data_IF_928276921980
#
_entry.id   IF_928276921980
#
_cell.length_a   1.000
_cell.length_b   1.000
_cell.length_c   1.000
_cell.angle_alpha   90.00
_cell.angle_beta   90.00
_cell.angle_gamma   90.00
#
_symmetry.space_group_name_H-M   'P 1'
#
loop_
_entity.id
_entity.type
_entity.pdbx_description
1 polymer ?
#
# COMPACT_ATOMS: atom_id res chain seq x y z
N UNK A 1 -8.09 -0.96 45.27
CA UNK A 1 -7.68 -1.04 44.02
C UNK A 1 -8.13 -2.15 43.54
N UNK A 2 -9.15 -2.13 42.60
CA UNK A 2 -9.90 -2.25 41.91
C UNK A 2 -9.62 -3.20 40.74
N UNK A 3 -9.54 -4.39 40.29
CA UNK A 3 -9.29 -4.63 39.11
C UNK A 3 -9.62 -4.22 37.87
N UNK A 4 -10.45 -3.46 38.19
CA UNK A 4 -11.29 -2.42 36.62
C UNK A 4 -10.04 -0.91 36.44
N UNK A 5 -9.07 -0.95 37.46
CA UNK A 5 -8.19 -0.11 37.05
C UNK A 5 -7.03 -0.67 36.74
N UNK A 6 -6.73 -1.79 37.02
CA UNK A 6 -5.57 -2.77 36.28
C UNK A 6 -6.18 -2.48 35.11
N UNK A 7 -7.37 -2.92 34.47
CA UNK A 7 -7.61 -3.40 33.09
C UNK A 7 -7.41 -1.64 32.24
N UNK A 8 -8.06 -0.37 32.88
CA UNK A 8 -8.11 0.97 32.22
C UNK A 8 -6.31 0.78 32.16
N UNK A 9 -5.87 0.55 33.38
CA UNK A 9 -3.87 1.00 33.27
C UNK A 9 -3.24 -0.14 31.26
N UNK A 10 -4.24 -0.74 32.10
CA UNK A 10 -3.22 -2.03 30.76
C UNK A 10 -3.83 -1.44 29.58
N UNK A 11 -4.55 -0.64 29.04
CA UNK A 11 -5.38 -1.02 28.16
C UNK A 11 -4.88 1.09 27.61
N UNK A 12 -4.68 1.72 28.75
CA UNK A 12 -3.86 3.13 28.39
C UNK A 12 -2.49 2.70 28.10
N UNK A 13 -1.91 1.67 28.46
CA UNK A 13 -0.16 1.11 28.39
C UNK A 13 -0.30 0.82 27.09
N UNK A 14 -1.29 0.41 26.05
CA UNK A 14 -1.03 0.28 24.53
C UNK A 14 -1.50 1.82 24.05
N UNK A 15 -1.29 2.50 24.24
CA UNK A 15 -1.22 3.89 23.51
C UNK A 15 0.34 3.75 22.81
N UNK A 16 -0.18 3.07 21.03
CA UNK A 16 0.59 2.83 20.16
C UNK A 16 1.54 4.21 19.64
N UNK A 17 3.06 4.46 19.60
CA UNK A 17 3.22 5.46 19.43
C UNK A 17 3.04 6.35 18.48
N UNK A 18 2.79 8.04 18.46
CA UNK A 18 2.33 9.10 17.84
C UNK A 18 3.37 9.20 16.50
N UNK A 19 2.49 9.02 15.52
CA UNK A 19 3.30 8.86 14.04
C UNK A 19 4.03 10.34 14.25
N UNK A 20 5.86 9.76 13.51
CA UNK A 20 6.56 9.98 13.29
C UNK A 20 7.50 10.08 11.81
N UNK A 21 6.86 10.76 11.58
CA UNK A 21 7.61 11.06 10.25
C UNK A 21 9.24 11.05 9.78
N UNK A 22 9.13 9.61 8.56
CA UNK A 22 10.52 9.22 8.32
C UNK A 22 10.63 9.81 6.98
N UNK A 23 12.06 10.42 6.64
CA UNK A 23 12.35 11.00 5.22
C UNK A 23 12.39 9.67 4.34
N UNK A 24 11.82 9.76 3.40
CA UNK A 24 11.47 8.65 2.41
C UNK A 24 12.33 9.41 1.25
N UNK A 25 13.71 8.81 0.89
CA UNK A 25 14.13 9.56 0.11
C UNK A 25 14.23 8.18 -1.11
N UNK A 26 13.93 8.79 -2.77
CA UNK A 26 14.15 8.33 -3.76
C UNK A 26 15.18 8.58 -4.22
N UNK A 27 16.20 8.05 -4.73
CA UNK A 27 17.59 8.42 -5.42
C UNK A 27 17.96 7.94 -6.88
N UNK A 28 17.80 6.30 -7.01
CA UNK A 28 17.85 5.76 -7.84
C UNK A 28 16.25 4.92 -8.30
N UNK A 29 15.63 4.66 -9.64
CA UNK A 29 14.71 3.88 -9.74
C UNK A 29 15.17 3.00 -10.90
N UNK A 30 14.72 2.06 -11.03
CA UNK A 30 14.80 0.91 -11.97
C UNK A 30 13.20 0.75 -12.57
N UNK A 31 13.34 0.82 -14.16
CA UNK A 31 12.11 0.30 -14.96
C UNK A 31 12.17 -0.89 -15.28
N UNK A 32 11.76 -1.65 -14.77
CA UNK A 32 11.60 -3.67 -15.66
C UNK A 32 10.49 -3.66 -16.83
N UNK A 33 10.53 -3.86 -17.52
CA UNK A 33 9.09 -3.88 -18.65
C UNK A 33 9.70 -4.63 -20.06
N UNK A 34 8.58 -5.48 -19.96
CA UNK A 34 8.15 -5.77 -21.77
C UNK A 34 8.49 -5.15 -22.97
N UNK A 35 9.22 -5.25 -24.27
CA UNK A 35 9.67 -4.80 -25.33
C UNK A 35 11.28 -4.70 -25.33
N UNK A 36 11.38 -3.96 -26.51
CA UNK A 36 12.58 -3.35 -26.83
C UNK A 36 13.33 -2.45 -26.12
N UNK A 37 14.54 -2.48 -26.53
CA UNK A 37 14.91 -0.98 -25.80
C UNK A 37 14.16 0.30 -26.01
N UNK A 38 13.80 0.61 -27.31
CA UNK A 38 12.66 1.54 -27.81
C UNK A 38 11.21 1.82 -27.22
N UNK A 39 10.56 0.62 -27.37
CA UNK A 39 9.41 0.23 -26.34
C UNK A 39 9.53 0.23 -24.53
N UNK A 40 10.54 0.16 -24.14
CA UNK A 40 10.61 0.20 -22.82
C UNK A 40 10.80 1.55 -22.30
N UNK A 41 11.95 2.04 -23.20
CA UNK A 41 11.77 3.40 -23.02
C UNK A 41 10.89 4.57 -22.80
N UNK A 42 10.35 4.68 -24.06
CA UNK A 42 9.20 5.24 -24.23
C UNK A 42 8.46 4.62 -23.02
N UNK A 43 7.90 3.16 -22.39
CA UNK A 43 6.85 3.18 -21.33
C UNK A 43 7.55 3.79 -19.84
N UNK A 44 9.32 3.67 -19.56
CA UNK A 44 9.85 4.32 -19.11
C UNK A 44 9.75 5.95 -18.55
N UNK A 45 9.25 6.70 -19.89
CA UNK A 45 8.93 7.76 -20.05
C UNK A 45 7.71 8.20 -19.50
N UNK A 46 6.57 7.66 -19.26
CA UNK A 46 5.50 7.43 -18.92
C UNK A 46 5.37 7.52 -17.59
N UNK A 47 6.29 6.79 -17.13
CA UNK A 47 6.07 6.31 -15.68
C UNK A 47 6.97 7.55 -14.80
N UNK A 48 7.81 7.90 -15.24
CA UNK A 48 8.47 9.33 -15.10
C UNK A 48 7.81 10.60 -15.27
N UNK A 49 7.04 10.90 -15.97
CA UNK A 49 5.91 11.41 -15.72
C UNK A 49 5.03 11.30 -15.02
N UNK A 50 4.09 10.39 -15.23
CA UNK A 50 3.69 10.02 -13.49
C UNK A 50 3.68 10.18 -12.06
N UNK A 51 5.50 10.10 -11.88
CA UNK A 51 6.29 9.98 -10.80
C UNK A 51 7.14 11.38 -10.48
N UNK A 52 6.76 12.21 -11.25
CA UNK A 52 6.80 13.82 -11.26
C UNK A 52 7.40 14.41 -10.51
N UNK A 53 6.57 14.02 -9.41
CA UNK A 53 6.64 13.98 -7.25
C UNK A 53 7.90 13.84 -7.00
N UNK A 54 8.68 12.76 -7.59
CA UNK A 54 10.05 12.86 -7.14
C UNK A 54 10.77 13.65 -7.58
N UNK A 55 10.89 14.99 -8.45
CA UNK A 55 11.55 15.33 -8.92
C UNK A 55 12.84 15.05 -10.06
N UNK A 56 13.76 15.94 -10.75
CA UNK A 56 14.36 15.81 -11.63
C UNK A 56 15.92 15.16 -11.65
N UNK A 57 16.36 15.01 -9.83
CA UNK A 57 17.51 14.27 -9.25
C UNK A 57 17.39 12.76 -9.22
N UNK A 58 16.26 11.80 -9.84
CA UNK A 58 15.96 10.61 -10.02
C UNK A 58 16.94 10.15 -11.04
N UNK A 59 17.99 9.21 -10.80
CA UNK A 59 18.72 8.16 -11.35
C UNK A 59 17.77 7.40 -12.03
N UNK A 60 17.09 7.44 -13.61
CA UNK A 60 16.51 6.14 -13.57
C UNK A 60 17.46 4.92 -14.89
N UNK A 61 17.65 3.99 -13.98
CA UNK A 61 17.68 2.84 -15.18
C UNK A 61 17.01 2.01 -16.03
N UNK A 62 16.68 1.92 -17.11
CA UNK A 62 15.72 1.14 -18.21
C UNK A 62 16.09 -0.45 -18.20
N UNK A 63 15.31 -1.27 -18.01
CA UNK A 63 16.13 -3.03 -18.35
C UNK A 63 14.85 -3.52 -19.04
N UNK A 64 15.00 -3.74 -20.24
CA UNK A 64 13.80 -4.37 -21.23
C UNK A 64 13.94 -6.08 -20.63
N UNK A 65 12.84 -6.50 -20.71
CA UNK A 65 12.76 -8.17 -19.97
C UNK A 65 13.71 -9.19 -20.97
N UNK A 66 14.19 -8.73 -21.86
CA UNK A 66 15.28 -9.57 -22.88
C UNK A 66 16.77 -9.44 -22.14
N UNK A 67 16.82 -8.81 -21.12
CA UNK A 67 17.86 -8.20 -20.48
C UNK A 67 18.23 -9.63 -19.66
N UNK A 68 17.41 -10.40 -19.14
CA UNK A 68 17.48 -11.65 -18.47
C UNK A 68 16.71 -12.57 -18.94
N UNK A 69 16.74 -14.08 -18.60
CA UNK A 69 16.45 -15.24 -18.66
C UNK A 69 15.70 -15.84 -17.65
N UNK A 70 15.63 -15.55 -16.69
CA UNK A 70 15.68 -15.51 -15.15
C UNK A 70 15.63 -14.61 -14.15
N UNK A 71 14.96 -15.08 -13.31
CA UNK A 71 14.78 -14.38 -11.63
C UNK A 71 16.20 -14.04 -11.43
N UNK A 72 17.30 -15.27 -11.23
CA UNK A 72 18.42 -14.73 -10.41
C UNK A 72 19.01 -13.88 -11.60
N UNK A 73 19.34 -13.47 -13.12
CA UNK A 73 19.64 -12.51 -13.40
C UNK A 73 19.08 -11.56 -13.19
N UNK A 74 17.86 -11.45 -13.38
CA UNK A 74 17.14 -10.25 -12.52
C UNK A 74 17.73 -9.87 -11.24
N UNK A 75 17.71 -10.76 -10.51
CA UNK A 75 18.27 -10.13 -9.21
C UNK A 75 19.62 -9.40 -8.88
N UNK A 76 20.71 -10.36 -10.16
CA UNK A 76 21.95 -9.45 -10.11
C UNK A 76 22.22 -7.93 -10.71
N UNK A 77 21.09 -8.14 -11.48
CA UNK A 77 20.80 -6.38 -11.50
C UNK A 77 20.22 -5.24 -10.91
N UNK A 78 19.29 -6.42 -10.08
CA UNK A 78 18.71 -4.98 -8.97
C UNK A 78 20.25 -4.78 -7.74
N UNK A 79 20.54 -5.69 -7.51
CA UNK A 79 21.92 -6.18 -6.82
C UNK A 79 22.79 -5.02 -7.13
N UNK A 80 23.29 -5.16 -8.35
CA UNK A 80 24.22 -4.13 -9.00
C UNK A 80 23.70 -3.02 -9.23
N UNK A 81 22.52 -2.50 -9.61
CA UNK A 81 21.80 -1.17 -9.97
C UNK A 81 21.88 -0.34 -8.01
N UNK A 82 21.20 -1.23 -7.46
CA UNK A 82 19.97 -1.22 -6.03
C UNK A 82 19.82 0.10 -5.86
N UNK A 83 18.37 0.04 -6.77
CA UNK A 83 17.70 0.91 -7.07
C UNK A 83 16.62 1.24 -5.70
N UNK A 84 16.34 2.42 -5.19
CA UNK A 84 15.48 2.74 -4.06
C UNK A 84 13.99 2.20 -4.61
N UNK A 85 14.01 2.44 -5.62
CA UNK A 85 12.38 2.03 -6.15
C UNK A 85 12.60 1.17 -7.48
N UNK A 86 11.55 -0.01 -7.62
CA UNK A 86 11.44 -0.78 -8.57
C UNK A 86 10.18 -0.59 -9.45
N UNK A 87 10.46 -0.11 -10.55
CA UNK A 87 8.97 0.17 -11.28
C UNK A 87 8.91 -0.87 -12.35
N UNK A 88 7.75 -1.95 -12.26
CA UNK A 88 7.50 -2.59 -13.12
C UNK A 88 5.55 -2.84 -13.42
N UNK A 89 5.57 -3.75 -13.92
CA UNK A 89 4.24 -4.61 -14.15
C UNK A 89 3.96 -6.05 -14.11
N UNK A 90 2.21 -6.52 -13.77
CA UNK A 90 2.26 -7.67 -13.73
C UNK A 90 2.62 -8.56 -14.94
N UNK A 91 3.34 -9.86 -14.56
CA UNK A 91 3.61 -10.68 -15.74
C UNK A 91 5.10 -10.47 -16.91
N UNK A 92 5.52 -9.17 -16.28
CA UNK A 92 7.49 -8.72 -16.97
C UNK A 92 7.43 -10.06 -17.03
N UNK A 93 8.18 -10.30 -18.79
CA UNK A 93 9.12 -11.23 -18.79
C UNK A 93 8.12 -13.12 -19.17
N UNK A 94 6.67 -12.75 -18.80
CA UNK A 94 6.60 -13.97 -19.05
C UNK A 94 5.38 -14.04 -20.32
N UNK A 95 5.62 -15.12 -20.93
CA UNK A 95 4.64 -15.34 -22.27
C UNK A 95 2.80 -15.06 -22.00
N UNK A 96 2.36 -15.12 -20.72
CA UNK A 96 1.02 -15.77 -20.04
C UNK A 96 0.88 -14.40 -19.77
N UNK A 97 0.78 -13.54 -20.09
CA UNK A 97 0.49 -11.72 -20.01
C UNK A 97 -1.69 -12.17 -19.56
N UNK A 98 -1.86 -13.23 -20.11
CA UNK A 98 -3.33 -13.20 -20.21
C UNK A 98 -3.91 -13.68 -19.05
N UNK A 99 -3.31 -14.06 -17.85
CA UNK A 99 -4.13 -14.67 -16.60
C UNK A 99 -3.90 -13.82 -15.97
N UNK A 100 -4.88 -13.08 -15.30
CA UNK A 100 -5.41 -11.90 -14.89
C UNK A 100 -5.67 -12.87 -13.12
N UNK A 101 -5.24 -14.16 -12.76
CA UNK A 101 -5.41 -14.49 -11.52
C UNK A 101 -3.52 -14.39 -10.43
N UNK A 102 -2.98 -14.04 -11.17
CA UNK A 102 -1.47 -14.13 -10.53
C UNK A 102 -0.78 -12.68 -10.48
N UNK A 103 0.14 -12.30 -10.13
CA UNK A 103 0.79 -11.13 -9.92
C UNK A 103 2.33 -11.33 -11.10
N UNK A 104 2.32 -12.70 -11.84
CA UNK A 104 3.61 -13.42 -12.22
C UNK A 104 5.22 -13.63 -11.64
N UNK A 105 5.82 -14.90 -11.77
CA UNK A 105 6.65 -15.17 -10.96
C UNK A 105 7.75 -14.36 -10.77
N UNK A 106 8.43 -13.20 -11.33
CA UNK A 106 9.07 -12.27 -11.38
C UNK A 106 8.33 -11.13 -10.06
N UNK A 107 7.08 -10.76 -9.79
CA UNK A 107 6.67 -9.79 -8.92
C UNK A 107 6.20 -10.34 -7.94
N UNK A 108 5.93 -11.82 -8.09
CA UNK A 108 5.81 -12.51 -6.24
C UNK A 108 6.93 -12.52 -5.95
N UNK A 109 8.29 -12.82 -6.42
CA UNK A 109 9.31 -13.36 -5.97
C UNK A 109 10.01 -11.48 -5.83
N UNK A 110 10.00 -10.38 -6.27
CA UNK A 110 10.41 -9.33 -5.97
C UNK A 110 9.40 -9.00 -4.76
N UNK A 111 8.15 -8.86 -4.45
CA UNK A 111 7.72 -8.51 -3.50
C UNK A 111 8.23 -9.36 -2.00
N UNK A 112 8.39 -10.98 -2.02
CA UNK A 112 9.06 -11.74 -0.99
C UNK A 112 10.37 -11.50 -0.50
N UNK A 113 10.87 -11.17 -1.58
CA UNK A 113 12.44 -11.51 -1.67
C UNK A 113 13.29 -9.92 -1.36
N UNK A 114 12.85 -8.96 -1.96
CA UNK A 114 13.47 -7.71 -2.18
C UNK A 114 12.77 -6.64 -0.62
N UNK A 115 13.34 -5.71 0.11
CA UNK A 115 13.30 -4.77 0.91
C UNK A 115 12.90 -3.13 0.40
N UNK A 116 13.50 -3.36 -1.16
CA UNK A 116 12.82 -2.13 -2.02
C UNK A 116 11.78 -1.92 -2.13
N UNK A 117 10.98 -0.91 -2.61
CA UNK A 117 9.69 -0.64 -2.70
C UNK A 117 9.90 -0.53 -4.28
N UNK A 118 8.11 -1.41 -4.30
CA UNK A 118 8.13 -2.10 -5.68
C UNK A 118 6.82 -1.15 -6.39
N UNK A 119 7.18 -0.35 -7.49
CA UNK A 119 6.00 0.06 -8.48
C UNK A 119 5.51 -0.80 -9.25
N UNK A 120 3.92 -1.22 -9.26
CA UNK A 120 3.50 -1.74 -9.96
C UNK A 120 2.19 -1.37 -10.59
N UNK A 121 2.64 -1.03 -12.01
CA UNK A 121 1.94 -0.06 -13.14
C UNK A 121 1.06 -1.04 -13.99
N UNK A 122 -0.03 -0.68 -14.74
CA UNK A 122 -0.84 -1.24 -15.67
C UNK A 122 -0.02 -1.27 -16.83
N UNK A 123 0.20 -2.93 -17.58
CA UNK A 123 0.80 -3.32 -18.62
C UNK A 123 0.56 -2.33 -19.63
N UNK A 124 2.41 -2.26 -20.30
CA UNK A 124 1.94 -1.33 -21.71
C UNK A 124 1.11 -1.35 -22.43
N UNK A 125 1.12 -2.36 -22.65
CA UNK A 125 0.02 -2.75 -24.13
C UNK A 125 -1.55 -2.70 -23.51
N UNK A 126 -1.59 -1.82 -22.30
CA UNK A 126 -3.34 -1.93 -21.84
C UNK A 126 -3.80 -0.58 -22.11
N UNK A 127 -4.95 -0.42 -22.06
CA UNK A 127 -5.53 1.35 -21.99
C UNK A 127 -5.28 2.24 -21.11
N UNK A 128 -5.23 1.08 -19.77
CA UNK A 128 -4.80 2.15 -18.37
C UNK A 128 -3.37 2.72 -18.69
N UNK A 129 -2.28 2.25 -19.45
CA UNK A 129 -0.80 2.43 -19.89
C UNK A 129 -1.23 3.89 -20.37
N UNK A 130 -1.59 3.57 -21.26
CA UNK A 130 -2.18 5.12 -22.28
C UNK A 130 -2.16 5.93 -21.64
N UNK A 131 -3.17 5.81 -20.34
CA UNK A 131 -3.71 6.89 -19.46
C UNK A 131 -2.63 7.23 -18.29
N UNK A 132 -1.58 6.65 -17.86
CA UNK A 132 -0.67 6.67 -16.90
C UNK A 132 -0.17 8.88 -17.31
N UNK A 133 0.16 9.13 -18.32
CA UNK A 133 1.00 10.52 -18.48
C UNK A 133 0.16 11.53 -18.31
N UNK A 134 -1.48 11.35 -18.65
CA UNK A 134 -2.74 12.02 -18.19
C UNK A 134 -3.17 11.90 -16.77
N UNK A 135 -1.98 11.13 -15.96
CA UNK A 135 -2.26 10.99 -14.46
C UNK A 135 -0.85 11.42 -13.36
N UNK A 136 -1.79 11.78 -12.66
CA UNK A 136 -0.67 11.93 -11.45
C UNK A 136 -0.85 11.18 -9.98
N UNK A 137 -0.15 11.60 -9.25
CA UNK A 137 -0.03 11.24 -7.81
C UNK A 137 -1.29 12.37 -6.84
N UNK A 138 -2.04 12.89 -7.40
CA UNK A 138 -2.78 13.91 -6.65
C UNK A 138 -4.04 13.28 -5.48
N UNK A 139 -3.76 11.82 -6.14
CA UNK A 139 -4.89 11.42 -4.96
C UNK A 139 -3.98 9.91 -4.37
N UNK A 140 -3.30 9.60 -3.13
CA UNK A 140 -2.42 8.87 -3.14
C UNK A 140 -3.45 7.93 -1.92
N UNK A 141 -3.67 6.71 -2.46
CA UNK A 141 -4.75 5.92 -0.93
C UNK A 141 -3.72 4.87 -0.30
N UNK A 142 -3.45 4.95 1.44
CA UNK A 142 -3.25 3.68 1.78
C UNK A 142 -3.94 2.59 2.00
N UNK A 143 -3.73 1.68 1.97
CA UNK A 143 -4.59 0.34 2.42
C UNK A 143 -4.06 -0.43 3.12
N UNK A 144 -4.86 -0.74 4.58
CA UNK A 144 -3.94 -1.83 5.14
C UNK A 144 -5.11 -1.87 6.83
N UNK A 145 -4.88 -2.65 6.87
CA UNK A 145 -5.87 -3.12 8.52
C UNK A 145 -4.70 -2.70 9.81
N UNK A 146 -3.50 -2.72 9.41
CA UNK A 146 -2.69 -2.33 10.36
C UNK A 146 -1.89 -1.05 10.55
N UNK A 147 -2.87 -0.31 10.18
CA UNK A 147 -2.19 1.35 9.74
C UNK A 147 -1.90 1.64 11.25
N UNK A 148 -1.82 1.34 12.29
CA UNK A 148 -1.88 2.34 13.92
C UNK A 148 -0.04 1.62 13.90
N UNK A 149 0.87 2.69 14.06
CA UNK A 149 2.10 2.56 14.11
C UNK A 149 2.96 2.61 13.12
N UNK A 150 2.35 2.84 11.85
CA UNK A 150 3.46 2.07 10.38
C UNK A 150 3.15 3.42 9.92
N UNK A 151 4.33 4.52 10.59
CA UNK A 151 5.08 5.70 10.16
C UNK A 151 5.76 5.18 8.84
N UNK A 152 6.24 4.30 8.20
CA UNK A 152 6.98 3.78 7.26
C UNK A 152 5.85 3.91 5.89
N UNK A 153 4.92 3.15 6.10
CA UNK A 153 4.00 3.16 5.11
C UNK A 153 2.87 4.72 4.75
N UNK A 154 2.72 5.22 5.78
CA UNK A 154 2.39 6.69 5.89
C UNK A 154 3.53 7.75 5.35
N UNK A 155 4.42 7.67 5.46
CA UNK A 155 5.94 8.61 5.02
C UNK A 155 5.99 8.28 3.57
N UNK A 156 5.84 7.02 3.09
CA UNK A 156 6.33 6.72 1.50
C UNK A 156 4.88 6.94 1.09
N UNK A 157 3.42 7.15 1.30
CA UNK A 157 2.73 7.11 0.53
C UNK A 157 2.69 8.77 0.46
N UNK A 158 3.05 9.73 1.72
CA UNK A 158 3.17 11.25 1.78
C UNK A 158 4.35 11.48 0.09
N UNK A 159 5.11 10.63 0.37
CA UNK A 159 6.69 11.20 -0.29
C UNK A 159 5.93 10.90 -2.10
N UNK A 160 5.17 10.36 -2.39
CA UNK A 160 4.43 10.12 -3.56
C UNK A 160 3.46 10.61 -3.59
N UNK A 161 3.00 11.77 -3.03
CA UNK A 161 1.35 12.82 -3.33
C UNK A 161 1.93 14.14 -3.35
N UNK A 162 1.42 14.54 -4.61
CA UNK A 162 1.83 15.88 -5.21
C UNK A 162 1.08 16.71 -4.41
N UNK A 163 2.10 17.86 -3.89
CA UNK A 163 1.98 19.11 -3.34
C UNK A 163 0.72 19.80 -3.46
N UNK A 164 -0.52 19.75 -2.81
CA UNK A 164 -1.48 19.92 -2.28
C UNK A 164 -2.48 18.96 -2.75
N UNK A 165 -2.16 17.76 -3.08
CA UNK A 165 -2.88 17.13 -3.24
C UNK A 165 -3.65 15.99 -2.14
N UNK A 166 -4.44 14.95 -1.83
CA UNK A 166 -4.66 14.41 -0.92
C UNK A 166 -3.91 13.00 -0.39
N UNK A 167 -3.99 12.88 0.45
CA UNK A 167 -3.54 11.42 0.87
C UNK A 167 -4.50 10.75 2.02
N UNK A 168 -5.17 10.24 1.51
CA UNK A 168 -6.44 9.30 2.19
C UNK A 168 -5.37 7.99 2.57
N UNK A 169 -6.16 8.08 3.84
CA UNK A 169 -5.43 6.91 5.10
C UNK A 169 -6.50 6.16 4.99
N UNK A 170 -7.10 4.74 4.53
CA UNK A 170 -7.94 3.67 5.32
C UNK A 170 -7.38 2.97 5.84
N UNK A 171 -8.32 2.70 6.74
CA UNK A 171 -8.23 1.39 7.86
C UNK A 171 -9.66 0.47 7.56
N UNK A 172 -9.75 -1.03 7.29
CA UNK A 172 -10.81 -1.79 7.09
C UNK A 172 -10.48 -2.71 8.06
N UNK A 173 -11.23 -2.86 8.74
CA UNK A 173 -11.80 -4.37 9.76
C UNK A 173 -12.39 -5.05 9.62
N UNK A 174 -11.97 -6.86 9.68
CA UNK A 174 -13.28 -7.44 8.63
C UNK A 174 -13.70 -7.72 10.04
N UNK A 175 -15.44 -7.02 9.15
CA UNK A 175 -16.46 -8.02 9.52
C UNK A 175 -16.81 -9.82 9.74
N UNK A 176 -16.41 -9.78 8.87
CA UNK A 176 -15.99 -11.65 9.47
C UNK A 176 -15.58 -11.60 10.53
N UNK A 177 -14.31 -11.41 10.66
CA UNK A 177 -13.69 -11.82 12.20
C UNK A 177 -14.75 -11.44 13.14
N UNK A 178 -15.26 -10.23 13.17
CA UNK A 178 -16.30 -9.40 14.34
C UNK A 178 -17.32 -10.70 14.46
N UNK A 179 -18.07 -10.88 13.68
CA UNK A 179 -19.00 -11.70 13.74
C UNK A 179 -18.88 -13.23 13.97
N UNK A 180 -17.40 -13.88 13.89
CA UNK A 180 -17.10 -14.57 14.72
C UNK A 180 -16.69 -14.40 16.03
N UNK A 181 -16.65 -13.11 16.35
CA UNK A 181 -16.15 -12.64 17.71
C UNK A 181 -17.81 -12.66 18.56
N UNK A 182 -18.40 -12.02 17.73
CA UNK A 182 -19.74 -11.60 18.25
C UNK A 182 -20.79 -13.29 18.71
N UNK A 183 -20.67 -13.86 17.74
CA UNK A 183 -20.74 -15.75 17.76
C UNK A 183 -20.07 -16.02 18.92
N UNK A 184 -19.56 -16.02 19.42
CA UNK A 184 -18.36 -16.37 20.53
C UNK A 184 -19.35 -16.07 21.84
N UNK A 185 -19.28 -14.30 21.93
CA UNK A 185 -19.73 -14.01 23.12
C UNK A 185 -21.12 -14.10 23.22
N UNK A 186 -22.33 -14.33 22.41
CA UNK A 186 -23.53 -14.54 22.31
C UNK A 186 -24.49 -16.23 23.02
N UNK A 187 -22.49 -16.83 22.79
CA UNK A 187 -23.03 -17.89 24.09
C UNK A 187 -22.38 -18.29 25.20
N UNK A 188 -22.23 -17.01 26.14
CA UNK A 188 -21.81 -16.78 27.32
C UNK A 188 -23.44 -16.05 28.07
N UNK A 189 -23.77 -16.62 28.81
CA UNK A 189 -25.22 -16.36 29.04
C UNK A 189 -24.93 -15.08 30.02
N UNK A 190 -24.27 -14.56 30.67
CA UNK A 190 -24.15 -13.26 31.45
C UNK A 190 -23.62 -12.41 30.57
N UNK A 191 -23.28 -12.32 29.51
CA UNK A 191 -22.93 -11.42 28.48
C UNK A 191 -23.74 -10.46 27.46
N UNK A 192 -24.40 -9.31 27.67
CA UNK A 192 -24.96 -8.40 26.33
C UNK A 192 -24.45 -8.66 25.44
N UNK A 193 -24.73 -9.42 24.46
CA UNK A 193 -24.04 -9.23 23.21
C UNK A 193 -24.04 -8.44 22.27
N UNK A 194 -24.90 -7.25 22.62
CA UNK A 194 -25.06 -6.23 21.89
C UNK A 194 -24.60 -4.94 21.91
N UNK A 195 -24.65 -4.99 23.43
CA UNK A 195 -23.73 -3.88 24.06
C UNK A 195 -22.35 -4.31 24.01
N UNK A 196 -21.81 -5.27 24.14
CA UNK A 196 -20.54 -5.95 24.40
C UNK A 196 -19.56 -5.59 22.36
N UNK A 197 -20.65 -5.98 21.42
CA UNK A 197 -20.27 -5.74 20.18
C UNK A 197 -19.91 -4.34 19.85
N UNK A 198 -21.06 -3.62 20.15
CA UNK A 198 -20.75 -2.02 19.95
C UNK A 198 -19.85 -1.25 20.75
N UNK A 199 -19.19 -1.36 22.46
CA UNK A 199 -17.75 -1.39 22.19
C UNK A 199 -16.32 -2.13 21.81
N UNK A 200 -16.73 -3.22 21.25
CA UNK A 200 -15.65 -3.92 20.46
C UNK A 200 -15.63 -3.44 19.03
N UNK A 201 -16.64 -2.87 18.22
CA UNK A 201 -16.84 -2.13 17.09
C UNK A 201 -15.98 0.13 17.76
N UNK A 202 -16.31 0.09 18.36
CA UNK A 202 -15.77 1.49 19.09
C UNK A 202 -14.44 0.88 18.74
N UNK A 203 -14.02 0.33 19.80
CA UNK A 203 -12.69 0.28 20.06
C UNK A 203 -11.92 0.08 19.07
N UNK A 204 -11.94 -0.97 17.94
CA UNK A 204 -11.52 -1.50 17.25
C UNK A 204 -10.90 -0.71 16.74
N UNK A 205 -11.75 0.49 15.92
CA UNK A 205 -12.01 1.69 15.45
C UNK A 205 -11.15 2.61 15.45
N UNK A 206 -11.12 3.11 17.14
CA UNK A 206 -10.37 3.80 18.07
C UNK A 206 -8.99 4.27 17.35
N UNK A 207 -7.79 3.05 17.74
CA UNK A 207 -6.55 3.15 17.71
C UNK A 207 -6.42 3.40 16.12
N UNK A 208 -6.34 3.10 15.14
CA UNK A 208 -6.63 3.71 13.83
C UNK A 208 -7.35 5.39 13.67
N UNK A 209 -8.09 5.44 14.03
CA UNK A 209 -8.74 6.76 13.94
C UNK A 209 -7.45 7.88 14.85
N UNK A 210 -7.24 7.97 16.24
CA UNK A 210 -6.52 8.61 16.81
C UNK A 210 -5.26 8.47 15.87
N UNK A 211 -4.53 7.21 15.75
CA UNK A 211 -3.13 7.56 14.91
C UNK A 211 -3.73 8.25 13.58
N UNK A 212 -4.69 8.25 12.85
CA UNK A 212 -4.86 9.06 11.58
C UNK A 212 -4.71 10.60 12.09
N UNK A 213 -5.36 11.07 13.22
CA UNK A 213 -5.07 12.03 13.98
C UNK A 213 -3.72 12.90 13.94
N UNK A 214 -3.17 12.09 14.82
CA UNK A 214 -1.47 12.16 15.03
C UNK A 214 -0.68 12.56 13.36
N UNK A 215 -0.87 11.74 12.70
CA UNK A 215 -0.40 12.17 11.47
C UNK A 215 -1.31 13.48 10.88
N UNK A 216 -2.36 13.55 11.31
CA UNK A 216 -2.87 14.95 10.50
C UNK A 216 -1.87 16.26 11.26
N UNK A 217 -1.73 15.88 12.73
CA UNK A 217 -1.15 17.26 13.43
C UNK A 217 0.50 17.09 13.25
N UNK A 218 0.93 15.79 13.22
CA UNK A 218 2.77 15.99 12.70
C UNK A 218 2.54 16.93 11.37
N UNK A 219 1.97 16.43 10.63
CA UNK A 219 2.06 16.44 9.16
C UNK A 219 1.79 18.11 9.10
N UNK A 220 0.50 19.02 9.69
CA UNK A 220 0.65 20.24 9.49
C UNK A 220 1.06 21.39 11.08
N UNK A 221 2.00 20.29 11.58
CA UNK A 221 3.27 21.14 12.23
C UNK A 221 4.63 21.23 11.80
N UNK A 222 4.55 20.10 10.66
CA UNK A 222 5.23 20.21 9.81
C UNK A 222 5.60 21.40 8.64
N UNK A 223 4.66 21.68 8.51
CA UNK A 223 3.65 23.07 6.99
C UNK A 223 4.14 21.65 5.66
N UNK A 224 3.95 20.57 5.71
CA UNK A 224 3.56 19.87 4.71
C UNK A 224 2.24 20.10 3.81
N UNK A 225 2.64 20.71 2.69
CA UNK A 225 1.27 21.05 1.64
C UNK A 225 0.32 20.01 1.58
N UNK A 226 0.11 19.45 1.82
CA UNK A 226 -1.33 18.20 1.81
C UNK A 226 -1.96 18.23 2.66
N UNK A 227 -3.65 17.63 1.79
CA UNK A 227 -4.58 17.46 2.88
C UNK A 227 -4.52 15.58 3.48
N UNK A 228 -5.10 15.43 4.21
CA UNK A 228 -5.24 14.05 4.68
C UNK A 228 -6.55 14.01 5.45
N UNK A 229 -7.21 12.57 4.49
CA UNK A 229 -8.11 12.49 4.94
C UNK A 229 -8.64 11.04 5.99
N UNK A 230 -9.79 10.87 6.69
CA UNK A 230 -9.62 9.43 7.38
C UNK A 230 -10.80 8.64 6.42
N UNK A 231 -10.51 7.35 6.54
CA UNK A 231 -11.28 6.52 5.97
C UNK A 231 -11.05 5.46 6.91
N UNK A 232 -12.20 5.21 7.84
CA UNK A 232 -11.79 4.17 9.28
C UNK A 232 -13.25 3.30 8.97
N UNK A 233 -13.43 2.00 9.17
CA UNK A 233 -14.39 1.26 9.47
C UNK A 233 -14.30 -0.36 9.64
N UNK A 234 -15.50 -0.97 8.76
CA UNK A 234 -15.54 -2.39 8.56
C UNK A 234 -15.77 -2.43 7.34
N UNK A 235 -15.06 -3.54 6.81
CA UNK A 235 -15.75 -3.85 5.24
C UNK A 235 -15.64 -5.84 5.68
N UNK A 236 -15.94 -5.78 3.80
CA UNK A 236 -15.77 -7.50 3.46
C UNK A 236 -14.38 -7.43 2.66
N UNK A 237 -13.42 -7.61 2.64
CA UNK A 237 -12.47 -8.35 1.63
C UNK A 237 -12.40 -7.26 0.58
N UNK A 238 -12.20 -7.20 -1.08
CA UNK A 238 -11.51 -6.73 -1.77
C UNK A 238 -12.97 -5.48 -2.10
N UNK A 239 -14.07 -6.29 -1.88
CA UNK A 239 -15.37 -5.13 -2.47
C UNK A 239 -15.26 -3.70 -1.62
N UNK A 240 -15.10 -3.52 -0.31
CA UNK A 240 -14.88 -2.79 0.04
C UNK A 240 -13.45 -1.75 -0.28
N UNK A 241 -12.65 -2.06 -0.56
CA UNK A 241 -11.48 -1.81 -1.34
C UNK A 241 -11.57 -1.14 -2.66
N UNK A 242 -12.11 -1.68 -3.47
CA UNK A 242 -12.99 -1.43 -4.76
C UNK A 242 -13.63 -0.53 -4.63
N UNK A 243 -14.41 -0.28 -3.82
CA UNK A 243 -15.53 0.96 -3.23
C UNK A 243 -14.97 1.89 -3.13
N UNK A 244 -13.70 2.12 -2.05
CA UNK A 244 -13.18 2.90 -1.05
C UNK A 244 -12.15 3.90 -3.19
N UNK A 245 -11.85 3.53 -3.20
CA UNK A 245 -10.72 3.50 -4.47
C UNK A 245 -11.58 4.29 -5.69
N UNK A 246 -12.45 3.67 -5.82
CA UNK A 246 -13.55 4.56 -6.79
C UNK A 246 -13.70 5.51 -6.03
N UNK A 247 -14.49 5.73 -5.01
CA UNK A 247 -14.90 6.40 -4.12
C UNK A 247 -14.25 7.95 -3.94
N UNK A 248 -12.84 7.46 -3.70
CA UNK A 248 -11.55 8.83 -3.80
C UNK A 248 -10.94 9.23 -5.22
N UNK A 249 -10.99 8.34 -6.11
CA UNK A 249 -10.71 8.76 -7.52
C UNK A 249 -9.32 8.18 -7.08
N UNK A 250 -9.14 7.31 -6.58
CA UNK A 250 -7.35 6.93 -6.12
C UNK A 250 -6.34 6.69 -7.33
N UNK A 251 -5.50 7.48 -7.00
CA UNK A 251 -4.65 7.67 -8.45
C UNK A 251 -3.14 6.60 -8.25
N UNK A 252 -2.91 6.20 -7.13
CA UNK A 252 -1.82 5.21 -6.52
C UNK A 252 -2.33 4.87 -4.96
N UNK A 253 -2.40 3.47 -5.11
CA UNK A 253 -2.42 2.53 -4.07
C UNK A 253 -1.42 2.32 -3.47
N UNK A 254 -1.03 2.40 -2.03
CA UNK A 254 -0.08 2.04 -1.22
C UNK A 254 -0.55 1.07 -0.02
N UNK A 255 0.60 -0.27 -0.08
CA UNK A 255 0.19 -1.39 1.03
C UNK A 255 1.50 -2.09 1.13
N UNK A 256 1.87 -2.19 2.42
CA UNK A 256 2.63 -3.65 2.79
C UNK A 256 2.44 -4.85 2.20
N UNK A 257 4.15 -5.44 1.83
CA UNK A 257 3.30 -6.95 1.17
C UNK A 257 3.35 -7.98 1.80
N UNK A 258 4.65 -7.77 3.34
CA UNK A 258 4.86 -8.30 4.70
C UNK A 258 4.07 -7.88 5.70
N UNK A 259 3.69 -8.74 6.42
CA UNK A 259 3.33 -8.49 8.00
C UNK A 259 4.31 -8.71 8.73
N UNK A 260 4.65 -7.80 10.04
CA UNK A 260 5.71 -7.64 10.92
C UNK A 260 6.04 -9.40 11.18
N UNK A 261 5.18 -10.36 11.11
CA UNK A 261 4.87 -12.15 11.28
C UNK A 261 5.99 -12.74 10.69
N UNK A 262 5.97 -12.05 8.93
CA UNK A 262 6.64 -12.33 8.16
C UNK A 262 5.39 -13.51 6.93
N UNK A 263 4.48 -13.46 7.31
CA UNK A 263 3.20 -14.39 6.71
C UNK A 263 2.99 -13.90 5.77
N UNK A 264 3.85 -13.82 4.45
CA UNK A 264 2.95 -13.44 3.02
C UNK A 264 2.22 -13.78 2.20
N UNK A 265 1.08 -14.44 2.75
CA UNK A 265 -0.06 -15.13 1.99
C UNK A 265 -1.21 -14.92 3.06
N UNK A 266 -1.01 -14.19 3.94
CA UNK A 266 -2.53 -14.19 4.72
C UNK A 266 -3.18 -12.54 4.50
N UNK A 267 -1.98 -11.67 3.93
CA UNK A 267 -2.54 -10.04 4.18
C UNK A 267 -2.91 -9.93 3.29
N UNK A 268 -3.88 -8.91 3.16
CA UNK A 268 -4.97 -7.96 1.99
C UNK A 268 -3.88 -7.76 1.10
N UNK A 269 -2.77 -7.67 0.56
CA UNK A 269 -2.28 -6.81 -0.45
C UNK A 269 -2.09 -7.82 -1.53
N UNK A 270 -1.98 -9.49 -1.55
CA UNK A 270 -1.76 -10.10 -2.88
C UNK A 270 -3.14 -10.02 -3.64
N UNK A 271 -3.87 -10.20 -2.84
CA UNK A 271 -5.45 -10.28 -3.42
C UNK A 271 -5.83 -9.04 -4.17
N UNK A 272 -5.58 -8.04 -3.02
CA UNK A 272 -5.79 -6.62 -3.52
C UNK A 272 -4.66 -6.05 -5.50
N UNK A 273 -3.89 -6.53 -4.87
CA UNK A 273 -2.76 -6.64 -6.27
C UNK A 273 -3.00 -7.32 -7.82
N UNK A 274 -3.47 -8.26 -7.05
CA UNK A 274 -4.47 -9.18 -8.37
C UNK A 274 -5.71 -8.76 -8.86
N UNK A 275 -6.66 -7.68 -7.73
CA UNK A 275 -7.56 -6.93 -8.93
C UNK A 275 -7.95 -5.88 -8.89
N UNK A 276 -6.57 -5.07 -8.44
CA UNK A 276 -6.51 -3.60 -8.67
C UNK A 276 -5.49 -3.26 -9.92
N UNK A 277 -5.74 -3.77 -11.19
CA UNK A 277 -5.16 -3.88 -12.48
C UNK A 277 -5.10 -2.32 -13.07
N UNK A 278 -5.45 -1.52 -12.67
CA UNK A 278 -6.24 -0.17 -13.35
C UNK A 278 -5.19 1.36 -12.52
N UNK A 279 -5.33 1.03 -11.71
CA UNK A 279 -4.74 1.64 -10.29
C UNK A 279 -3.18 1.46 -10.42
N UNK A 280 -2.13 2.00 -10.69
CA UNK A 280 -0.72 1.67 -10.05
C UNK A 280 -0.81 2.03 -8.56
N UNK A 281 -0.14 0.75 -8.04
CA UNK A 281 0.66 -0.10 -6.73
C UNK A 281 1.85 -0.05 -6.47
N UNK A 282 1.63 1.13 -5.34
CA UNK A 282 3.30 1.15 -4.67
C UNK A 282 3.39 0.02 -2.84
N UNK A 283 4.15 -0.93 -3.46
CA UNK A 283 3.98 -2.54 -2.77
C UNK A 283 5.81 -2.06 -1.84
N UNK A 284 5.12 -2.27 -0.55
CA UNK A 284 5.98 -2.08 0.33
C UNK A 284 7.13 -3.29 1.01
#
# INVERSE_FOLDING_TARGET
MDKVDQFESLFKSAAKEPFQRQDVRVTSALVVADGDEEAVKAYADQIRGFLSVLGANVRWTDVPSSAFSNIQELMEILEREDPDLICTHRHVGSPNQRWAWTLGEVLDVLTQATDRAVMVLPHPDSEDAEKLPDRDTGVVMVMTDHLTGDGRLVSHALRYTTPKGRLVLCHVEDDTVLARYTDAIAKIPEMDTESVTELLRERLLKDPADYIESCQEALAEAGVPVTIEADVGFGHRLTTWKRLVDAHEASLLVMNTKDEDQDAMHGLAHPIAIEMRQVPLLML
#
